data_IF_642434366343
#
_entry.id   IF_642434366343
#
_cell.length_a   1.000
_cell.length_b   1.000
_cell.length_c   1.000
_cell.angle_alpha   90.00
_cell.angle_beta   90.00
_cell.angle_gamma   90.00
#
_symmetry.space_group_name_H-M   'P 1'
#
loop_
_entity.id
_entity.type
_entity.pdbx_description
1 polymer ?
#
# COMPACT_ATOMS: atom_id res chain seq x y z
N UNK A 1 10.82 -3.66 -6.79
CA UNK A 1 9.69 -4.21 -6.02
C UNK A 1 9.59 -5.41 -4.62
N UNK A 2 9.36 -4.42 -3.82
CA UNK A 2 9.14 -5.45 -2.99
C UNK A 2 7.72 -6.31 -2.74
N UNK A 3 8.01 -7.94 -2.24
CA UNK A 3 7.17 -8.97 -2.42
C UNK A 3 6.86 -8.97 -0.84
N UNK A 4 5.95 -10.21 -0.90
CA UNK A 4 5.37 -10.47 0.64
C UNK A 4 4.69 -12.20 0.61
N UNK A 5 4.57 -12.33 1.67
CA UNK A 5 3.92 -13.88 1.76
C UNK A 5 2.60 -13.97 2.13
N UNK A 6 1.66 -14.38 1.79
CA UNK A 6 -0.06 -14.96 2.84
C UNK A 6 0.05 -16.27 2.82
N UNK A 7 -0.88 -16.51 4.10
CA UNK A 7 -1.11 -17.02 4.96
C UNK A 7 -1.90 -18.47 3.77
N UNK A 8 -3.05 -18.04 3.00
CA UNK A 8 -3.43 -18.38 2.11
C UNK A 8 -3.98 -17.88 0.53
N UNK A 9 -3.27 -18.05 -0.58
CA UNK A 9 -3.30 -17.16 -1.74
C UNK A 9 -4.96 -17.16 -2.47
N UNK A 10 -5.58 -18.36 -2.20
CA UNK A 10 -7.08 -18.44 -2.59
C UNK A 10 -7.70 -17.94 -2.28
N UNK A 11 -7.74 -17.71 -0.42
CA UNK A 11 -8.47 -16.50 0.21
C UNK A 11 -8.46 -15.63 0.00
N UNK A 12 -6.80 -15.10 -0.29
CA UNK A 12 -6.36 -13.69 -0.60
C UNK A 12 -6.71 -13.10 -1.95
N UNK A 13 -6.81 -14.15 -3.08
CA UNK A 13 -7.39 -13.34 -4.67
C UNK A 13 -8.82 -13.11 -4.46
N UNK A 14 -9.75 -14.00 -3.45
CA UNK A 14 -11.39 -13.67 -3.15
C UNK A 14 -11.27 -12.75 -2.93
N UNK A 15 -10.34 -12.41 -2.22
CA UNK A 15 -11.26 -10.96 -0.94
C UNK A 15 -10.86 -9.97 -2.21
N UNK A 16 -10.16 -9.90 -3.43
CA UNK A 16 -9.70 -8.52 -3.99
C UNK A 16 -10.75 -9.23 -5.31
N UNK A 17 -11.41 -10.04 -5.57
CA UNK A 17 -12.36 -10.29 -6.67
C UNK A 17 -13.79 -9.43 -6.49
N UNK A 18 -14.26 -9.22 -5.19
CA UNK A 18 -15.60 -8.04 -4.89
C UNK A 18 -14.99 -6.48 -5.00
N UNK A 19 -14.18 -6.38 -5.26
CA UNK A 19 -13.13 -4.86 -5.03
C UNK A 19 -13.50 -4.35 -6.61
N UNK A 20 -13.88 -2.85 -6.75
CA UNK A 20 -13.83 -2.22 -7.75
C UNK A 20 -12.23 -1.26 -7.26
N UNK A 21 -11.09 -1.93 -7.89
CA UNK A 21 -9.68 -1.92 -8.06
C UNK A 21 -9.33 -2.09 -9.30
N UNK A 22 -8.23 -1.31 -9.31
CA UNK A 22 -6.98 -1.09 -10.53
C UNK A 22 -5.78 -1.65 -10.01
N UNK A 23 -5.61 -2.72 -8.57
CA UNK A 23 -4.48 -3.56 -7.92
C UNK A 23 -4.40 -4.40 -8.84
N UNK A 24 -3.45 -4.89 -9.93
CA UNK A 24 -2.78 -6.38 -10.04
C UNK A 24 -2.12 -7.12 -8.52
N UNK A 25 -2.28 -8.61 -8.62
CA UNK A 25 -1.79 -9.43 -7.77
C UNK A 25 -0.99 -10.59 -8.57
N UNK A 26 0.55 -10.65 -8.76
CA UNK A 26 1.32 -11.00 -9.32
C UNK A 26 2.03 -11.99 -8.42
N UNK A 27 1.70 -13.48 -8.56
CA UNK A 27 2.56 -14.54 -7.54
C UNK A 27 3.59 -15.10 -8.59
N UNK A 28 4.49 -15.10 -8.12
CA UNK A 28 5.49 -15.38 -8.18
C UNK A 28 5.92 -17.45 -7.39
N UNK A 29 7.03 -18.12 -8.64
CA UNK A 29 6.77 -19.28 -8.24
C UNK A 29 7.30 -19.92 -7.65
N UNK A 30 8.13 -18.93 -5.96
CA UNK A 30 8.43 -19.30 -4.57
C UNK A 30 6.85 -18.97 -3.88
N UNK A 31 5.72 -18.75 -4.12
CA UNK A 31 4.74 -17.87 -3.60
C UNK A 31 4.66 -16.98 -3.11
N UNK A 32 5.85 -16.23 -3.64
CA UNK A 32 6.06 -14.36 -3.00
C UNK A 32 4.90 -13.65 -4.08
N UNK A 33 3.80 -12.59 -3.05
CA UNK A 33 3.37 -11.74 -3.88
C UNK A 33 3.84 -10.55 -4.16
N UNK A 34 3.49 -9.97 -5.40
CA UNK A 34 3.50 -8.53 -5.54
C UNK A 34 2.15 -8.10 -5.92
N UNK A 35 1.89 -6.71 -5.36
CA UNK A 35 0.42 -6.38 -5.95
C UNK A 35 1.03 -4.84 -5.82
N UNK A 36 0.59 -4.41 -7.29
CA UNK A 36 0.33 -2.81 -7.34
C UNK A 36 -0.11 -2.23 -9.01
N UNK A 37 -0.66 -1.28 -9.15
CA UNK A 37 -0.74 -0.98 -10.78
C UNK A 37 -1.06 0.19 -11.03
N UNK A 38 -1.37 0.65 -12.24
CA UNK A 38 -1.55 1.99 -12.55
C UNK A 38 -3.14 2.91 -12.11
N UNK A 39 -2.77 4.06 -11.48
CA UNK A 39 -4.31 4.66 -10.64
C UNK A 39 -4.66 4.09 -9.59
N UNK A 40 -4.24 2.30 -8.98
CA UNK A 40 -4.55 1.67 -8.44
C UNK A 40 -4.27 2.51 -7.10
N UNK A 41 -5.45 2.69 -5.96
CA UNK A 41 -5.91 3.21 -4.95
C UNK A 41 -5.68 2.25 -3.40
N UNK A 42 -5.63 2.69 -2.38
CA UNK A 42 -5.26 1.84 -1.51
C UNK A 42 -6.62 1.54 -0.66
N UNK A 43 -7.25 2.70 -0.79
CA UNK A 43 -8.95 3.01 -0.53
C UNK A 43 -9.80 2.39 -1.66
N UNK A 44 -10.25 1.68 -1.55
CA UNK A 44 -11.40 1.28 -3.04
C UNK A 44 -12.90 1.11 -2.28
N UNK A 45 -13.88 0.66 -3.47
CA UNK A 45 -15.26 0.56 -2.60
C UNK A 45 -15.50 -1.02 -3.25
N UNK A 46 -16.54 -1.89 -2.67
CA UNK A 46 -16.61 -2.86 -2.42
C UNK A 46 -18.51 -2.59 -3.23
N UNK A 47 -19.25 -3.69 -3.76
CA UNK A 47 -20.55 -3.61 -4.60
C UNK A 47 -21.47 -2.61 -4.21
N UNK A 48 -21.51 -2.53 -2.88
CA UNK A 48 -22.45 -1.94 -1.80
C UNK A 48 -21.99 -0.15 -1.76
N UNK A 49 -21.10 0.10 -2.30
CA UNK A 49 -20.74 1.37 -2.43
C UNK A 49 -19.81 1.68 -1.04
N UNK A 50 -19.59 0.91 0.08
CA UNK A 50 -18.64 0.81 1.00
C UNK A 50 -16.96 0.78 1.09
N UNK A 51 -16.91 2.28 1.44
CA UNK A 51 -14.91 2.40 1.69
C UNK A 51 -14.47 1.14 1.95
N UNK A 52 -13.63 0.63 1.57
CA UNK A 52 -12.81 -0.43 2.57
C UNK A 52 -11.48 0.05 1.93
N UNK A 53 -10.28 -0.14 2.77
CA UNK A 53 -8.72 -0.09 3.32
C UNK A 53 -8.58 -1.38 2.69
N UNK A 54 -7.73 -1.21 1.59
CA UNK A 54 -7.26 -2.53 1.38
C UNK A 54 -5.42 -3.08 2.30
N UNK A 55 -5.15 -1.86 2.70
CA UNK A 55 -4.20 -2.75 3.73
C UNK A 55 -4.87 -3.61 4.82
N UNK A 56 -6.22 -3.33 5.33
CA UNK A 56 -6.56 -4.46 6.43
C UNK A 56 -6.98 -5.62 5.32
N UNK A 57 -7.06 -5.46 4.52
CA UNK A 57 -7.15 -7.03 3.86
C UNK A 57 -5.89 -7.84 3.64
N UNK A 58 -4.78 -6.84 3.34
CA UNK A 58 -3.64 -7.46 3.21
C UNK A 58 -3.08 -7.56 4.67
N UNK A 59 -3.11 -7.05 5.96
CA UNK A 59 -2.94 -7.59 7.19
C UNK A 59 -3.58 -8.94 7.77
N UNK A 60 -4.63 -8.85 6.91
CA UNK A 60 -5.69 -9.80 7.25
C UNK A 60 -4.92 -11.48 6.92
N UNK A 61 -4.48 -11.02 5.31
CA UNK A 61 -3.95 -12.35 4.66
C UNK A 61 -2.68 -12.61 5.18
N UNK A 62 -1.80 -11.47 5.61
CA UNK A 62 -0.26 -11.81 5.22
C UNK A 62 0.04 -12.96 6.50
N UNK A 63 1.10 -13.42 6.02
CA UNK A 63 1.89 -14.72 6.66
C UNK A 63 2.65 -13.77 8.04
N UNK A 64 2.35 -14.36 9.06
CA UNK A 64 2.88 -14.10 10.56
C UNK A 64 4.43 -13.82 10.10
N UNK A 65 4.76 -12.70 10.67
CA UNK A 65 6.70 -13.16 10.40
C UNK A 65 7.10 -12.13 9.29
N UNK A 66 5.91 -11.85 7.98
CA UNK A 66 6.40 -11.14 7.06
C UNK A 66 5.87 -9.50 6.95
N UNK A 67 5.96 -9.18 6.26
CA UNK A 67 5.28 -7.67 5.51
C UNK A 67 5.98 -7.42 4.03
N UNK A 68 4.36 -6.40 3.61
CA UNK A 68 4.16 -5.62 2.62
C UNK A 68 4.66 -4.33 2.63
N UNK A 69 5.40 -3.33 2.08
CA UNK A 69 5.67 -2.46 1.44
C UNK A 69 4.79 -2.02 0.33
N UNK A 70 3.76 -0.56 0.39
CA UNK A 70 3.63 -0.42 -0.62
C UNK A 70 3.26 1.53 -0.59
N UNK A 71 3.81 1.33 -2.01
CA UNK A 71 3.90 3.40 -2.18
C UNK A 71 3.14 3.52 -3.05
N UNK A 72 1.96 4.51 -2.89
CA UNK A 72 1.31 5.02 -3.61
C UNK A 72 1.79 6.43 -3.87
N UNK A 73 1.69 7.08 -5.17
CA UNK A 73 2.14 7.73 -5.93
C UNK A 73 1.36 8.68 -6.32
N UNK A 74 -0.13 9.30 -5.76
CA UNK A 74 -0.96 10.38 -6.83
C UNK A 74 -0.18 11.24 -7.78
N UNK A 75 -0.64 11.90 -9.10
CA UNK A 75 0.22 12.65 -9.77
C UNK A 75 -1.19 13.55 -10.26
N UNK A 76 -1.68 14.87 -9.69
CA UNK A 76 -2.67 15.75 -9.96
C UNK A 76 -1.57 16.42 -11.01
N UNK A 77 -1.68 16.49 -12.78
CA UNK A 77 -2.08 17.61 -12.95
C UNK A 77 -0.27 17.68 -13.33
N UNK A 78 0.45 16.55 -12.80
CA UNK A 78 1.99 16.64 -13.06
C UNK A 78 2.70 18.36 -12.16
N UNK A 79 1.65 18.55 -11.09
CA UNK A 79 2.20 19.57 -10.31
C UNK A 79 2.40 19.43 -8.62
N UNK A 80 1.00 18.24 -8.11
CA UNK A 80 0.87 18.47 -6.70
C UNK A 80 1.49 16.66 -6.64
N UNK A 81 2.46 15.82 -6.54
CA UNK A 81 2.53 14.69 -5.87
C UNK A 81 2.33 14.48 -4.63
N UNK A 82 0.72 14.39 -4.22
CA UNK A 82 0.81 13.38 -3.09
C UNK A 82 0.83 11.88 -3.15
N UNK A 83 1.08 11.48 -2.12
CA UNK A 83 1.71 10.21 -1.78
C UNK A 83 1.93 9.57 -0.57
N UNK A 84 1.59 8.11 -0.05
CA UNK A 84 1.96 7.90 1.24
C UNK A 84 2.56 6.49 0.95
N UNK A 85 3.76 5.79 2.11
CA UNK A 85 3.81 4.65 2.14
C UNK A 85 3.03 3.91 3.06
N UNK A 86 2.92 2.34 2.81
CA UNK A 86 2.18 1.91 3.86
C UNK A 86 3.28 0.39 4.10
N UNK A 87 3.40 0.50 5.67
CA UNK A 87 4.12 -0.75 5.84
C UNK A 87 2.97 -1.80 7.01
N UNK A 88 2.62 -3.00 6.19
CA UNK A 88 1.65 -3.86 6.48
C UNK A 88 2.31 -4.91 7.24
N UNK A 89 2.49 -5.52 8.54
CA UNK A 89 2.57 -7.07 9.17
C UNK A 89 0.94 -7.02 9.47
N UNK A 90 1.15 -8.30 10.00
CA UNK A 90 0.29 -9.61 10.51
C UNK A 90 -0.29 -8.58 11.76
N UNK A 91 0.47 -7.67 12.23
CA UNK A 91 0.19 -7.50 13.83
C UNK A 91 0.08 -5.85 13.56
N UNK A 92 -0.03 -5.35 12.35
CA UNK A 92 0.16 -3.75 12.58
C UNK A 92 0.07 -3.26 11.20
N UNK A 93 -0.50 -2.20 10.66
CA UNK A 93 -0.59 -1.04 9.76
C UNK A 93 0.30 0.44 10.21
N UNK A 94 1.19 0.77 9.21
CA UNK A 94 1.71 1.60 9.81
C UNK A 94 1.71 2.81 8.14
N UNK A 95 1.19 3.65 8.36
CA UNK A 95 1.17 4.54 6.77
C UNK A 95 1.75 6.09 7.18
N UNK A 96 2.55 6.42 6.41
CA UNK A 96 3.28 7.84 6.35
C UNK A 96 3.34 8.70 4.99
N UNK A 97 2.70 9.64 5.49
CA UNK A 97 2.62 10.67 3.86
C UNK A 97 4.07 11.07 3.52
N UNK A 98 4.56 10.97 1.91
CA UNK A 98 6.03 11.47 1.34
C UNK A 98 5.85 12.64 1.96
N UNK A 99 5.03 13.92 1.98
CA UNK A 99 6.09 15.23 3.16
C UNK A 99 5.98 14.92 3.98
N UNK A 100 5.41 14.40 5.02
CA UNK A 100 5.83 13.99 6.33
C UNK A 100 7.17 13.32 6.47
N UNK A 101 7.27 12.59 5.77
CA UNK A 101 8.43 11.47 5.33
C UNK A 101 9.86 12.10 5.13
N UNK A 102 9.67 13.57 4.00
CA UNK A 102 10.54 14.49 3.43
C UNK A 102 10.85 15.53 4.37
N UNK A 103 9.72 15.84 5.49
CA UNK A 103 10.28 16.78 6.94
C UNK A 103 11.16 16.09 8.19
N UNK A 104 10.69 14.55 7.93
CA UNK A 104 11.80 13.80 8.45
C UNK A 104 12.55 13.50 8.59
N UNK A 105 13.30 13.40 6.83
CA UNK A 105 14.68 13.39 6.76
C UNK A 105 15.08 14.16 6.93
N UNK A 106 14.58 15.64 6.13
CA UNK A 106 15.09 16.96 6.40
C UNK A 106 15.69 17.51 7.79
N UNK A 107 15.29 17.03 8.66
CA UNK A 107 15.52 17.30 10.41
C UNK A 107 16.42 16.04 10.55
N UNK A 108 16.55 15.08 10.33
CA UNK A 108 17.53 14.37 10.45
C UNK A 108 19.50 14.62 9.90
N UNK A 109 19.07 15.24 9.02
CA UNK A 109 20.20 15.84 8.20
C UNK A 109 20.73 17.33 8.64
N UNK A 110 19.80 17.62 9.49
CA UNK A 110 20.45 19.15 9.80
C UNK A 110 19.59 20.26 8.43
N UNK A 111 19.07 20.26 7.79
CA UNK A 111 18.24 21.30 7.32
C UNK A 111 16.79 21.56 7.54
N UNK A 112 16.98 22.86 8.06
CA UNK A 112 15.85 24.25 8.62
C UNK A 112 14.40 23.52 7.45
N UNK A 113 13.78 23.43 7.81
CA UNK A 113 12.32 23.51 6.95
C UNK A 113 12.47 24.79 6.26
N UNK A 114 12.32 24.71 4.76
CA UNK A 114 12.24 25.69 3.80
C UNK A 114 10.91 25.80 3.74
N UNK A 115 10.49 26.75 4.01
CA UNK A 115 8.91 27.61 4.32
C UNK A 115 9.05 28.05 2.58
N UNK A 116 7.26 27.27 2.18
CA UNK A 116 7.03 27.73 0.74
C UNK A 116 5.52 28.54 1.67
#
# INVERSE_FOLDING_TARGET
EKSFQVSDIAAFRKAFESLYTDMEIHEREDGEIWIGGYNASMVVFDDDDNQIELAEIIQSHIKPGDYAVIQTVGYEKLRYVQGAVYVISKEKVLVEGLQSMTDKLLEQIGVAKVRE
#
